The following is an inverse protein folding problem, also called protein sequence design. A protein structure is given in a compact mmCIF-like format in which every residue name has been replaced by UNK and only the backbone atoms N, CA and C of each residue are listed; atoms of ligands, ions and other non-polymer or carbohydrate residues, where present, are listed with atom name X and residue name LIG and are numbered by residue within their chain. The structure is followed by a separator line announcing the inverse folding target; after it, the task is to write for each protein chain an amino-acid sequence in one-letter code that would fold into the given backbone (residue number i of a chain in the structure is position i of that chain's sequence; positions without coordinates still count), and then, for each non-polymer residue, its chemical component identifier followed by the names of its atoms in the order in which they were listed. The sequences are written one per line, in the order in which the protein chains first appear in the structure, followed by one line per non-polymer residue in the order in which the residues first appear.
data_IF_115862380635
#
_entry.id   IF_115862380635
#
_cell.length_a   1.000
_cell.length_b   1.000
_cell.length_c   1.000
_cell.angle_alpha   90.00
_cell.angle_beta   90.00
_cell.angle_gamma   90.00
#
_symmetry.space_group_name_H-M   'P 1'
#
loop_
_entity.id
_entity.type
_entity.pdbx_description
1 polymer ?
#
# COMPACT_ATOMS: atom_id res chain seq x y z
N UNK A 1 -4.95 -20.64 -20.61
CA UNK A 1 -6.66 -21.12 -19.93
C UNK A 1 -7.72 -20.68 -20.99
N UNK A 2 -9.09 -21.30 -20.65
CA UNK A 2 -10.01 -21.16 -21.18
C UNK A 2 -10.95 -19.67 -21.15
N UNK A 3 -11.15 -19.63 -22.68
CA UNK A 3 -11.83 -17.67 -22.25
C UNK A 3 -12.76 -17.74 -21.46
N UNK A 4 -13.48 -18.74 -20.90
CA UNK A 4 -14.77 -19.02 -19.78
C UNK A 4 -14.14 -19.23 -18.54
N UNK A 5 -12.87 -19.04 -18.16
CA UNK A 5 -12.20 -19.03 -16.55
C UNK A 5 -12.15 -17.23 -16.32
N UNK A 6 -11.71 -16.73 -17.54
CA UNK A 6 -11.49 -15.57 -17.30
C UNK A 6 -12.78 -14.80 -17.41
N UNK A 7 -13.81 -14.94 -17.93
CA UNK A 7 -15.44 -13.93 -18.02
C UNK A 7 -15.61 -14.45 -16.46
N UNK A 8 -16.13 -15.90 -15.90
CA UNK A 8 -16.52 -16.24 -14.68
C UNK A 8 -15.20 -15.13 -13.67
N UNK A 9 -14.04 -15.36 -13.84
CA UNK A 9 -13.07 -14.35 -12.88
C UNK A 9 -13.44 -12.93 -12.57
N UNK A 10 -13.70 -12.17 -13.95
CA UNK A 10 -14.01 -10.77 -14.08
C UNK A 10 -16.01 -10.71 -13.38
N UNK A 11 -16.71 -11.50 -14.03
CA UNK A 11 -17.98 -11.94 -13.19
C UNK A 11 -18.06 -11.27 -11.60
N UNK A 12 -17.29 -12.47 -10.95
CA UNK A 12 -16.87 -12.47 -9.31
C UNK A 12 -16.39 -11.07 -8.94
N UNK A 13 -15.34 -10.70 -9.57
CA UNK A 13 -14.35 -9.13 -9.19
C UNK A 13 -15.56 -8.73 -9.27
N UNK A 14 -16.45 -8.31 -10.05
CA UNK A 14 -17.25 -7.12 -10.35
C UNK A 14 -18.43 -6.91 -9.69
N UNK A 15 -18.51 -7.78 -8.79
CA UNK A 15 -19.51 -8.43 -7.63
C UNK A 15 -19.09 -7.39 -6.57
N UNK A 16 -17.56 -8.17 -6.25
CA UNK A 16 -16.85 -7.20 -5.06
C UNK A 16 -16.97 -5.84 -5.07
N UNK A 17 -16.28 -5.24 -6.58
CA UNK A 17 -16.67 -3.97 -6.87
C UNK A 17 -17.77 -3.24 -6.41
N UNK A 18 -18.71 -4.05 -6.86
CA UNK A 18 -20.45 -3.43 -6.72
C UNK A 18 -20.75 -3.10 -5.45
N UNK A 19 -20.30 -4.12 -4.34
CA UNK A 19 -20.59 -4.23 -2.88
C UNK A 19 -18.93 -3.19 -2.34
N UNK A 20 -18.17 -2.62 -3.22
CA UNK A 20 -17.55 -1.46 -2.56
C UNK A 20 -18.19 -0.53 -2.70
N UNK A 21 -18.63 -0.34 -3.80
CA UNK A 21 -19.31 1.30 -4.34
C UNK A 21 -20.16 1.11 -3.24
N UNK A 22 -21.60 0.12 -3.04
CA UNK A 22 -22.43 0.10 -1.70
C UNK A 22 -22.61 0.69 -0.42
N UNK A 23 -20.50 0.06 -0.12
CA UNK A 23 -20.43 0.34 1.30
C UNK A 23 -19.54 1.90 1.53
N UNK A 24 -19.33 2.29 0.36
CA UNK A 24 -18.30 3.82 0.04
C UNK A 24 -19.48 4.64 0.08
N UNK A 25 -20.93 4.42 -0.23
CA UNK A 25 -21.88 5.09 0.41
C UNK A 25 -22.22 5.35 1.38
N UNK A 26 -22.30 4.26 2.30
CA UNK A 26 -22.50 4.08 3.99
C UNK A 26 -21.17 4.80 4.69
N UNK A 27 -20.18 5.06 4.21
CA UNK A 27 -19.01 5.23 4.58
C UNK A 27 -18.43 4.22 5.25
N UNK A 28 -18.51 3.12 5.37
CA UNK A 28 -17.93 2.06 5.55
C UNK A 28 -16.61 1.04 5.09
N UNK A 29 -15.79 1.90 5.17
CA UNK A 29 -14.29 1.64 5.09
C UNK A 29 -13.82 0.69 5.42
N UNK A 30 -14.11 0.23 7.06
CA UNK A 30 -13.47 -0.72 7.18
C UNK A 30 -14.09 -2.20 6.62
N UNK A 31 -15.30 -2.08 6.28
CA UNK A 31 -15.85 -3.51 5.54
C UNK A 31 -15.76 -3.69 3.96
N UNK A 32 -15.02 -2.30 3.36
CA UNK A 32 -14.53 -2.30 1.88
C UNK A 32 -13.08 -2.91 2.02
N UNK A 33 -12.36 -2.72 3.12
CA UNK A 33 -11.25 -3.07 3.24
C UNK A 33 -11.46 -4.87 3.26
N UNK A 34 -11.82 -5.69 3.93
CA UNK A 34 -12.61 -6.92 3.86
C UNK A 34 -12.91 -7.22 2.24
N UNK A 35 -13.66 -6.50 1.82
CA UNK A 35 -14.12 -6.93 0.70
C UNK A 35 -13.01 -6.78 -0.12
N UNK A 36 -12.06 -5.24 -0.18
CA UNK A 36 -10.61 -5.67 -1.15
C UNK A 36 -9.91 -7.05 -0.69
N UNK A 37 -9.48 -7.37 0.67
CA UNK A 37 -8.54 -8.68 0.75
C UNK A 37 -9.01 -9.88 -0.11
N UNK A 38 -10.79 -9.94 0.42
CA UNK A 38 -10.89 -10.68 -0.65
C UNK A 38 -11.52 -10.85 -2.18
N UNK A 39 -11.48 -9.54 -2.63
CA UNK A 39 -11.44 -9.47 -4.12
C UNK A 39 -9.69 -10.41 -4.31
N UNK A 40 -8.77 -9.63 -3.46
CA UNK A 40 -7.20 -10.44 -3.79
C UNK A 40 -7.40 -11.39 -3.85
N UNK A 41 -7.60 -12.51 -2.95
CA UNK A 41 -8.29 -13.58 -2.93
C UNK A 41 -8.75 -14.46 -3.56
N UNK A 42 -9.87 -13.69 -4.36
CA UNK A 42 -10.43 -13.97 -5.70
C UNK A 42 -9.41 -14.04 -6.67
N UNK A 43 -8.78 -12.89 -7.25
CA UNK A 43 -7.44 -13.08 -8.01
C UNK A 43 -6.17 -14.16 -7.81
N UNK A 44 -5.88 -14.46 -6.52
CA UNK A 44 -5.62 -15.79 -6.04
C UNK A 44 -5.50 -17.16 -6.89
N UNK A 45 -7.52 -17.51 -6.70
CA UNK A 45 -7.68 -18.27 -7.05
C UNK A 45 -7.98 -18.60 -8.52
N UNK A 46 -8.16 -17.54 -9.04
CA UNK A 46 -8.37 -17.42 -10.67
C UNK A 46 -6.78 -17.37 -11.53
N UNK A 47 -5.67 -17.14 -10.53
CA UNK A 47 -4.42 -16.68 -10.86
C UNK A 47 -3.82 -15.77 -11.88
N UNK A 48 -5.16 -14.92 -12.34
CA UNK A 48 -4.75 -13.78 -13.22
C UNK A 48 -4.43 -12.07 -12.91
N UNK A 49 -3.21 -12.50 -12.83
CA UNK A 49 -1.99 -11.03 -12.87
C UNK A 49 -2.77 -9.54 -13.13
N UNK A 50 -3.82 -10.00 -14.19
CA UNK A 50 -4.15 -8.31 -15.09
C UNK A 50 -5.64 -8.09 -14.88
N UNK A 51 -5.59 -8.66 -13.20
CA UNK A 51 -7.06 -8.49 -12.16
C UNK A 51 -6.93 -7.59 -11.41
N UNK A 52 -5.44 -7.58 -10.44
CA UNK A 52 -5.61 -7.70 -8.99
C UNK A 52 -5.16 -6.02 -8.68
N UNK A 53 -5.03 -5.57 -9.92
CA UNK A 53 -4.95 -3.71 -9.50
C UNK A 53 -6.20 -2.88 -9.16
N UNK A 54 -7.10 -3.17 -9.60
CA UNK A 54 -8.45 -2.58 -8.30
C UNK A 54 -8.56 -3.17 -7.21
N UNK A 55 -8.23 -4.22 -7.16
CA UNK A 55 -8.02 -4.47 -5.19
C UNK A 55 -6.86 -4.07 -4.48
N UNK A 56 -5.48 -3.59 -4.73
CA UNK A 56 -4.90 -3.02 -4.75
C UNK A 56 -5.38 -1.64 -4.56
N UNK A 57 -5.91 -0.80 -5.50
CA UNK A 57 -6.04 0.91 -5.48
C UNK A 57 -7.36 0.87 -4.58
N UNK A 58 -8.47 -0.32 -4.53
CA UNK A 58 -9.20 -0.03 -3.62
C UNK A 58 -8.80 0.16 -1.88
N UNK A 59 -8.17 -1.09 -1.61
CA UNK A 59 -6.88 -0.91 -0.26
C UNK A 59 -6.62 0.06 -0.11
N UNK A 60 -6.08 0.84 -0.69
CA UNK A 60 -5.17 2.05 -0.97
C UNK A 60 -6.21 2.88 -0.09
N UNK A 61 -6.97 2.95 -1.15
CA UNK A 61 -8.01 4.23 -1.22
C UNK A 61 -8.71 4.05 0.19
N UNK A 62 -8.90 2.95 0.80
CA UNK A 62 -9.47 2.82 1.69
C UNK A 62 -9.14 3.21 3.12
N UNK A 63 -7.22 3.23 3.00
CA UNK A 63 -6.77 3.60 4.35
C UNK A 63 -6.82 5.27 3.90
N UNK A 64 -6.59 5.95 3.07
CA UNK A 64 -6.69 7.35 3.00
C UNK A 64 -8.05 8.12 4.08
N UNK A 65 -9.48 7.29 3.02
CA UNK A 65 -10.50 7.55 3.93
C UNK A 65 -10.40 7.25 5.56
N UNK A 66 -9.74 5.85 5.88
CA UNK A 66 -9.63 5.60 7.33
C UNK A 66 -8.94 7.39 7.97
N UNK A 67 -7.74 7.27 7.02
CA UNK A 67 -7.19 8.88 7.55
C UNK A 67 -8.17 9.73 7.57
N UNK A 68 -9.09 10.14 6.96
CA UNK A 68 -10.08 11.12 6.83
C UNK A 68 -10.76 11.13 8.28
N UNK A 69 -11.54 9.89 8.20
CA UNK A 69 -12.92 9.69 9.15
C UNK A 69 -12.05 9.87 10.40
N UNK A 70 -11.01 9.70 10.95
CA UNK A 70 -10.92 9.04 11.99
C UNK A 70 -10.00 10.35 12.58
N UNK A 71 -9.94 11.66 11.99
CA UNK A 71 -9.80 12.60 12.16
C UNK A 71 -10.91 13.53 12.58
N UNK A 72 -11.24 14.08 13.47
CA UNK A 72 -12.23 14.83 13.87
C UNK A 72 -12.17 16.38 13.05
N UNK A 73 -11.43 16.83 12.30
CA UNK A 73 -11.23 18.14 11.74
C UNK A 73 -11.43 17.88 10.26
N UNK A 74 -10.92 16.65 9.58
CA UNK A 74 -10.78 15.82 8.56
C UNK A 74 -12.47 15.48 7.83
N UNK A 75 -12.91 14.83 8.98
CA UNK A 75 -14.36 13.61 8.69
C UNK A 75 -14.88 15.20 8.52
N UNK A 76 -15.40 16.31 9.01
CA UNK A 76 -16.07 16.73 8.29
C UNK A 76 -16.05 17.43 7.05
N UNK A 77 -15.05 17.54 6.12
CA UNK A 77 -14.88 17.36 4.83
C UNK A 77 -15.15 16.11 4.26
N UNK A 78 -15.85 15.01 4.91
CA UNK A 78 -15.93 13.68 4.11
C UNK A 78 -16.62 13.53 2.86
N UNK A 79 -17.66 14.46 2.86
CA UNK A 79 -18.59 14.12 1.38
C UNK A 79 -18.34 14.98 0.16
N UNK A 80 -17.51 16.07 0.41
CA UNK A 80 -16.26 16.29 -0.32
C UNK A 80 -14.96 15.76 -1.11
N UNK A 81 -14.54 14.98 0.25
CA UNK A 81 -13.68 13.52 -0.14
C UNK A 81 -13.97 12.72 -0.84
N UNK A 82 -15.15 12.60 -0.50
CA UNK A 82 -15.92 11.14 -1.21
C UNK A 82 -16.04 11.23 -2.93
N UNK A 83 -16.58 12.31 -3.14
CA UNK A 83 -16.71 13.06 -4.94
C UNK A 83 -15.31 12.19 -5.45
N UNK A 84 -13.95 12.72 -5.07
CA UNK A 84 -12.83 11.29 -5.53
C UNK A 84 -12.93 10.49 -5.08
N UNK A 85 -13.33 9.60 -4.20
CA UNK A 85 -13.16 8.12 -4.38
C UNK A 85 -14.32 7.30 -5.16
N UNK A 86 -15.03 8.09 -5.43
CA UNK A 86 -16.70 7.78 -6.14
C UNK A 86 -16.00 8.21 -7.99
N UNK A 87 -15.11 8.71 -8.02
CA UNK A 87 -14.52 9.01 -9.87
C UNK A 87 -13.62 7.43 -9.56
N UNK A 88 -12.75 7.52 -8.61
CA UNK A 88 -11.74 6.19 -8.68
C UNK A 88 -12.58 4.94 -9.20
N UNK A 89 -13.52 4.79 -8.12
CA UNK A 89 -14.30 3.91 -7.96
C UNK A 89 -15.28 3.71 -9.20
N UNK A 90 -15.24 4.74 -10.05
CA UNK A 90 -16.03 4.36 -11.36
C UNK A 90 -15.30 3.94 -12.70
N UNK A 91 -13.37 4.50 -12.54
CA UNK A 91 -12.77 4.20 -13.25
C UNK A 91 -12.33 2.38 -13.02
N UNK A 92 -12.42 1.98 -11.88
CA UNK A 92 -12.21 0.75 -11.60
C UNK A 92 -13.23 0.02 -12.16
N UNK A 93 -14.70 0.00 -11.96
CA UNK A 93 -15.18 -0.55 -12.67
C UNK A 93 -15.24 -0.11 -14.03
N UNK A 94 -14.96 0.92 -14.92
CA UNK A 94 -14.79 0.59 -15.95
C UNK A 94 -13.31 0.02 -16.96
N UNK A 95 -12.47 -0.09 -15.99
CA UNK A 95 -11.38 -1.10 -16.32
C UNK A 95 -11.63 -2.55 -16.83
N UNK A 96 -12.56 -2.97 -16.23
CA UNK A 96 -12.99 -4.26 -17.32
C UNK A 96 -13.54 -4.48 -18.76
N UNK A 97 -13.92 -2.96 -19.02
CA UNK A 97 -14.22 -2.97 -20.78
C UNK A 97 -12.52 -3.77 -21.15
N UNK A 98 -11.75 -2.89 -21.16
CA UNK A 98 -10.25 -3.26 -21.54
C UNK A 98 -9.34 -3.32 -21.28
N UNK A 99 -9.48 -3.91 -19.94
CA UNK A 99 -7.99 -4.15 -18.88
C UNK A 99 -7.22 -3.50 -19.11
N UNK A 100 -7.07 -1.81 -19.51
CA UNK A 100 -6.37 -1.06 -19.66
C UNK A 100 -5.39 -0.65 -18.13
N UNK A 101 -4.07 -1.20 -17.94
CA UNK A 101 -3.55 -0.96 -16.90
C UNK A 101 -3.19 0.52 -16.75
N UNK A 102 -2.46 0.94 -17.68
CA UNK A 102 -2.00 2.17 -17.51
C UNK A 102 -2.71 3.13 -17.49
N UNK A 103 -3.43 3.13 -18.21
CA UNK A 103 -5.37 4.18 -17.97
C UNK A 103 -5.77 4.20 -16.24
N UNK A 104 -5.44 2.37 -16.25
CA UNK A 104 -5.81 2.61 -14.35
C UNK A 104 -5.18 3.13 -13.60
N UNK A 105 -3.72 3.19 -13.71
CA UNK A 105 -2.54 3.76 -12.89
C UNK A 105 -2.59 5.14 -12.94
N UNK A 106 -3.28 5.58 -14.45
CA UNK A 106 -3.12 7.08 -13.99
C UNK A 106 -4.36 7.89 -13.76
N UNK A 107 -5.48 7.41 -13.46
CA UNK A 107 -6.37 7.42 -13.19
C UNK A 107 -6.27 7.49 -11.04
N UNK A 108 -5.82 6.03 -10.82
CA UNK A 108 -5.07 5.78 -9.92
C UNK A 108 -4.05 7.55 -9.02
N UNK A 109 -3.11 7.67 -9.75
CA UNK A 109 -1.97 8.94 -9.61
C UNK A 109 -3.18 10.24 -9.46
N UNK A 110 -4.19 10.29 -10.65
CA UNK A 110 -4.76 11.36 -10.34
C UNK A 110 -5.89 11.56 -9.01
N UNK A 111 -6.27 10.35 -8.53
CA UNK A 111 -7.28 10.14 -7.34
C UNK A 111 -6.04 10.59 -5.90
N UNK A 112 -4.91 9.64 -6.04
CA UNK A 112 -3.87 10.19 -5.25
C UNK A 112 -3.29 11.43 -5.30
N UNK A 113 -3.18 12.18 -6.17
CA UNK A 113 -2.92 13.92 -5.88
C UNK A 113 -4.15 14.69 -5.75
N UNK A 114 -5.58 14.32 -5.74
CA UNK A 114 -6.44 15.09 -4.94
C UNK A 114 -6.87 14.40 -3.82
N UNK A 115 -6.68 13.07 -3.24
CA UNK A 115 -6.98 13.06 -1.97
C UNK A 115 -6.52 13.54 -1.22
N UNK A 116 -5.04 13.97 -1.48
CA UNK A 116 -4.21 14.62 -0.37
C UNK A 116 -4.44 15.76 -0.04
N UNK A 117 -5.29 16.80 -0.79
CA UNK A 117 -5.68 18.25 -0.42
C UNK A 117 -6.97 17.96 0.89
N UNK A 118 -7.26 16.66 1.12
CA UNK A 118 -8.40 16.03 2.21
C UNK A 118 -7.12 15.39 3.63
N UNK A 119 -6.00 15.03 2.88
CA UNK A 119 -5.11 13.89 3.88
C UNK A 119 -4.13 15.07 4.71
N UNK A 120 -4.08 16.33 4.24
CA UNK A 120 -2.97 17.41 4.73
C UNK A 120 -3.25 18.12 5.98
N UNK A 121 -2.23 17.99 6.89
CA UNK A 121 -2.84 18.46 8.54
C UNK A 121 -2.85 20.12 7.61
N UNK A 122 -3.47 21.30 8.42
CA UNK A 122 -3.24 22.75 8.42
C UNK A 122 -1.86 23.23 8.14
N UNK A 123 -1.01 22.47 9.06
CA UNK A 123 0.54 23.21 8.88
C UNK A 123 1.25 22.53 7.74
N UNK A 124 0.13 21.54 7.33
CA UNK A 124 1.11 21.11 6.14
C UNK A 124 1.15 21.88 4.89
N UNK A 125 -0.28 22.97 5.32
CA UNK A 125 -0.30 23.94 4.12
C UNK A 125 0.61 24.49 3.58
N UNK A 126 1.54 24.72 3.89
CA UNK A 126 2.97 25.88 3.66
C UNK A 126 3.82 25.29 2.91
N UNK A 127 4.07 23.73 2.67
CA UNK A 127 4.86 23.13 1.60
C UNK A 127 4.44 23.16 0.46
N UNK A 128 5.36 23.75 -0.50
CA UNK A 128 5.63 23.79 -2.08
C UNK A 128 5.03 22.73 -2.56
N UNK A 129 4.61 22.50 -3.76
CA UNK A 129 4.06 21.39 -4.49
C UNK A 129 5.20 21.52 -4.91
N UNK A 130 6.63 20.31 -5.36
CA UNK A 130 7.36 19.85 -5.71
C UNK A 130 7.86 18.29 -6.14
N UNK A 131 7.41 18.31 -7.03
CA UNK A 131 7.72 16.46 -7.25
C UNK A 131 9.12 16.29 -7.54
N UNK A 132 9.77 17.47 -7.89
CA UNK A 132 11.39 16.96 -7.87
C UNK A 132 11.91 16.88 -6.64
N UNK A 133 11.58 17.43 -5.49
CA UNK A 133 11.70 16.98 -4.10
C UNK A 133 11.36 15.57 -3.71
N UNK A 134 10.18 15.33 -4.28
CA UNK A 134 10.01 13.86 -4.01
C UNK A 134 10.56 12.63 -4.78
N UNK A 135 11.12 13.16 -5.91
CA UNK A 135 12.02 11.95 -6.66
C UNK A 135 13.70 12.20 -6.29
N UNK A 136 13.74 13.39 -5.90
CA UNK A 136 15.26 13.26 -4.72
C UNK A 136 15.42 12.32 -3.49
N UNK A 137 14.06 12.80 -2.79
CA UNK A 137 13.53 12.07 -1.64
C UNK A 137 13.21 10.91 -1.86
N UNK A 138 12.39 9.90 -3.18
CA UNK A 138 12.76 8.72 -3.09
C UNK A 138 13.85 7.92 -3.34
N UNK A 139 14.56 8.66 -4.34
CA UNK A 139 16.56 8.35 -4.68
C UNK A 139 16.79 7.91 -3.49
N UNK A 140 17.31 8.99 -2.52
CA UNK A 140 17.63 8.63 -1.32
C UNK A 140 17.03 7.98 -0.26
N UNK A 141 15.92 7.37 -0.53
CA UNK A 141 15.37 6.25 0.27
C UNK A 141 15.29 5.05 0.26
N UNK A 142 15.30 5.03 -1.62
CA UNK A 142 15.98 3.41 -2.51
C UNK A 142 17.22 2.96 -1.92
N UNK A 143 18.21 4.43 -1.91
CA UNK A 143 19.70 4.31 -1.54
C UNK A 143 20.08 4.01 -0.23
N UNK A 144 19.35 4.39 0.84
CA UNK A 144 19.36 4.26 2.09
C UNK A 144 18.69 2.88 2.26
N UNK A 145 18.02 2.18 1.74
CA UNK A 145 17.24 1.12 1.93
C UNK A 145 18.27 -0.13 1.27
N UNK A 146 19.27 0.48 0.26
CA UNK A 146 19.93 -0.37 -0.20
C UNK A 146 21.26 -0.50 0.57
N UNK A 147 21.70 0.49 1.20
CA UNK A 147 23.60 0.95 1.97
C UNK A 147 22.91 -0.32 3.11
N UNK A 148 21.53 0.06 3.85
CA UNK A 148 21.50 -0.71 5.38
C UNK A 148 20.23 -1.52 5.14
N UNK A 149 20.40 -2.73 4.17
CA UNK A 149 19.57 -4.04 4.14
C UNK A 149 19.96 -4.58 5.06
N UNK A 150 20.76 -4.94 6.32
CA UNK A 150 21.06 -5.12 7.32
C UNK A 150 19.93 -4.58 8.34
N UNK A 151 19.46 -3.94 8.25
CA UNK A 151 18.60 -3.26 9.39
C UNK A 151 17.25 -4.20 9.17
N UNK A 152 16.89 -4.82 7.98
CA UNK A 152 15.53 -5.92 7.96
C UNK A 152 15.85 -7.44 8.39
N UNK A 153 17.38 -7.45 8.72
CA UNK A 153 17.63 -8.59 9.68
C UNK A 153 17.59 -8.36 11.14
N UNK A 154 17.37 -7.38 11.51
CA UNK A 154 17.37 -6.41 13.25
C UNK A 154 15.60 -6.97 14.04
N UNK A 155 16.33 -7.83 15.13
CA UNK A 155 14.86 -7.71 16.01
C UNK A 155 14.33 -7.05 16.14
N UNK A 156 13.26 -6.94 15.99
CA UNK A 156 12.24 -6.13 16.18
C UNK A 156 12.30 -4.69 15.58
N UNK A 157 13.32 -4.36 14.21
CA UNK A 157 13.48 -3.67 13.61
C UNK A 157 12.37 -2.82 12.64
N UNK A 158 11.72 -1.75 12.43
CA UNK A 158 11.09 -1.27 11.62
C UNK A 158 11.37 -0.50 10.47
N UNK A 159 12.09 -0.63 10.43
CA UNK A 159 13.02 -0.08 8.82
C UNK A 159 12.00 0.11 7.89
N UNK A 160 11.51 -0.67 7.34
CA UNK A 160 10.75 -0.58 6.20
C UNK A 160 9.18 0.69 6.40
N UNK A 161 9.11 -0.09 7.56
CA UNK A 161 7.90 1.13 8.36
C UNK A 161 8.21 2.59 8.24
N UNK A 162 9.54 2.76 8.46
CA UNK A 162 9.88 4.07 8.63
C UNK A 162 10.58 4.73 7.47
N UNK A 163 10.93 3.53 6.21
CA UNK A 163 10.84 4.15 5.11
C UNK A 163 9.80 4.33 4.57
N UNK A 164 8.51 3.83 4.60
CA UNK A 164 6.87 4.17 4.07
C UNK A 164 6.57 5.06 5.03
N UNK A 165 7.15 5.32 6.22
CA UNK A 165 6.52 6.16 6.84
C UNK A 165 7.01 8.00 6.22
N UNK A 166 8.56 8.16 5.80
CA UNK A 166 8.93 9.24 5.04
C UNK A 166 8.47 9.05 3.73
N UNK A 167 8.56 8.16 2.80
CA UNK A 167 7.68 8.06 1.75
C UNK A 167 5.92 8.89 1.40
N UNK A 168 5.30 8.13 2.88
CA UNK A 168 3.73 9.02 2.70
C UNK A 168 3.94 10.04 3.05
N UNK A 169 4.94 10.67 3.81
CA UNK A 169 4.81 12.50 4.62
C UNK A 169 5.49 12.44 3.00
N UNK A 170 6.62 12.19 2.38
CA UNK A 170 6.38 13.65 0.72
C UNK A 170 5.71 13.17 0.16
N UNK A 171 4.90 12.23 -0.41
CA UNK A 171 3.69 11.92 -1.23
C UNK A 171 3.27 13.09 -0.62
N UNK A 172 2.02 12.97 0.62
CA UNK A 172 1.19 14.22 1.21
C UNK A 172 1.39 15.26 0.88
N UNK A 173 3.05 15.91 1.32
CA UNK A 173 3.08 17.29 1.38
C UNK A 173 3.71 18.00 -0.17
N UNK A 174 4.39 17.44 -0.82
CA UNK A 174 5.49 17.80 -2.18
C UNK A 174 4.94 17.62 -3.42
N UNK A 175 3.89 16.91 -3.29
CA UNK A 175 3.34 16.10 -4.59
C UNK A 175 4.18 15.04 -5.36
N UNK A 176 3.97 14.18 -6.34
CA UNK A 176 5.07 13.12 -6.63
C UNK A 176 4.26 12.88 -8.10
N UNK A 177 5.28 12.22 -8.70
CA UNK A 177 4.73 11.56 -10.02
C UNK A 177 4.16 10.23 -9.73
N UNK A 178 4.10 9.58 -11.08
CA UNK A 178 3.22 8.27 -11.02
C UNK A 178 4.57 7.36 -11.05
N UNK A 179 5.71 7.78 -11.48
CA UNK A 179 7.02 6.90 -10.64
C UNK A 179 6.82 6.46 -9.10
N UNK A 180 6.45 7.51 -8.59
CA UNK A 180 6.96 7.11 -6.72
C UNK A 180 5.90 6.90 -6.74
N UNK A 181 4.80 7.04 -6.96
CA UNK A 181 3.98 6.44 -6.65
C UNK A 181 3.69 4.98 -6.74
N UNK A 182 4.30 4.31 -8.01
CA UNK A 182 4.12 2.84 -8.01
C UNK A 182 5.34 2.28 -7.01
N UNK A 183 6.55 2.92 -7.00
CA UNK A 183 7.47 2.34 -6.21
C UNK A 183 7.13 2.68 -4.74
N UNK A 184 6.02 3.55 -4.29
CA UNK A 184 5.32 3.27 -2.44
C UNK A 184 4.21 2.40 -2.78
N UNK A 185 3.69 2.19 -3.61
CA UNK A 185 2.81 0.97 -3.33
C UNK A 185 3.66 -0.36 -3.77
N UNK A 186 4.49 -0.43 -4.09
CA UNK A 186 5.57 -1.93 -4.25
C UNK A 186 5.98 -2.22 -2.77
N UNK A 187 6.87 -0.90 -2.46
CA UNK A 187 6.90 -0.97 -1.18
C UNK A 187 6.17 -1.37 0.23
N UNK A 188 5.00 -0.62 0.08
CA UNK A 188 4.06 -0.88 0.97
C UNK A 188 3.53 -2.19 0.93
N UNK A 189 3.06 -2.94 0.12
CA UNK A 189 2.86 -4.37 -0.44
C UNK A 189 4.18 -5.42 0.11
N UNK A 190 5.27 -4.52 -0.23
CA UNK A 190 6.63 -5.78 0.53
C UNK A 190 6.56 -5.55 1.79
N UNK A 191 6.46 -4.43 2.15
CA UNK A 191 5.81 -4.32 3.76
C UNK A 191 4.68 -5.36 4.46
N UNK A 192 4.41 -5.50 4.13
CA UNK A 192 3.21 -6.09 4.39
C UNK A 192 3.75 -7.92 4.26
N UNK A 193 4.25 -8.16 3.30
CA UNK A 193 4.88 -9.39 2.94
C UNK A 193 6.37 -9.63 3.97
N UNK A 194 7.02 -8.59 4.55
CA UNK A 194 7.94 -8.60 5.32
C UNK A 194 7.56 -8.93 6.64
N UNK A 195 6.42 -8.63 6.85
CA UNK A 195 5.60 -9.08 8.15
C UNK A 195 5.71 -10.19 8.47
N UNK A 196 5.17 -11.40 7.42
CA UNK A 196 5.03 -12.58 7.71
C UNK A 196 6.44 -13.41 7.69
N UNK A 197 7.44 -12.92 6.77
CA UNK A 197 8.84 -13.69 6.69
C UNK A 197 9.08 -13.36 8.13
N UNK A 198 9.15 -12.06 8.54
CA UNK A 198 10.10 -11.69 9.68
C UNK A 198 9.51 -13.26 10.77
N UNK A 199 8.19 -12.88 10.73
CA UNK A 199 7.15 -14.14 11.76
C UNK A 199 7.45 -15.48 11.38
N UNK A 200 7.79 -15.85 10.32
CA UNK A 200 8.09 -17.40 10.20
C UNK A 200 9.31 -17.67 10.46
N UNK A 201 10.49 -16.63 10.12
CA UNK A 201 11.75 -16.51 10.26
C UNK A 201 12.03 -16.59 12.24
N UNK A 202 11.29 -16.15 12.82
CA UNK A 202 11.39 -15.63 14.36
C UNK A 202 10.91 -16.82 15.20
N UNK A 203 12.12 -17.39 16.00
CA UNK A 203 11.77 -18.72 17.00
C UNK A 203 12.91 -17.98 18.40
N UNK A 204 12.59 -18.63 19.22
CA UNK A 204 13.71 -18.72 20.70
C UNK A 204 14.16 -17.29 20.84
N UNK A 205 13.23 -15.72 20.35
CA UNK A 205 13.80 -14.43 20.23
C UNK A 205 15.54 -14.89 19.43
N UNK A 206 15.39 -15.05 18.24
CA UNK A 206 16.64 -15.48 17.55
C UNK A 206 15.76 -15.20 16.06
N UNK A 207 16.45 -14.71 15.44
CA UNK A 207 16.15 -14.28 13.73
C UNK A 207 16.93 -15.25 12.88
N UNK A 208 16.46 -16.18 11.77
CA UNK A 208 16.98 -16.86 11.19
C UNK A 208 17.37 -15.91 9.42
N UNK A 209 18.57 -15.10 9.97
CA UNK A 209 19.17 -13.64 8.78
C UNK A 209 19.10 -14.54 7.43
N UNK A 210 19.50 -15.23 7.23
CA UNK A 210 20.21 -16.42 6.10
C UNK A 210 18.66 -16.62 5.17
N UNK A 211 18.04 -17.40 5.72
CA UNK A 211 15.85 -17.81 5.44
C UNK A 211 15.44 -16.39 4.84
N UNK A 212 15.86 -15.32 6.18
CA UNK A 212 14.70 -13.76 5.53
C UNK A 212 15.78 -13.26 4.62
N UNK A 213 16.97 -13.03 4.30
CA UNK A 213 17.77 -12.32 3.34
C UNK A 213 17.39 -13.22 1.98
N UNK A 214 17.01 -14.59 1.60
CA UNK A 214 17.24 -15.10 0.72
C UNK A 214 15.33 -14.38 0.12
N UNK A 215 14.95 -15.31 1.13
CA UNK A 215 13.02 -14.53 0.49
C UNK A 215 12.90 -13.28 0.24
N UNK A 216 13.56 -12.42 0.54
CA UNK A 216 13.58 -10.45 0.29
C UNK A 216 14.66 -10.48 -1.03
N UNK A 217 15.58 -11.32 -1.27
CA UNK A 217 16.74 -10.95 -2.16
C UNK A 217 15.92 -10.50 -3.58
N UNK A 218 14.80 -11.26 -4.23
CA UNK A 218 14.27 -11.11 -4.91
C UNK A 218 13.47 -9.44 -5.17
N UNK A 219 13.04 -9.42 -4.08
CA UNK A 219 12.08 -7.98 -4.19
C UNK A 219 13.04 -6.82 -3.74
N UNK A 220 14.21 -7.09 -3.20
CA UNK A 220 15.10 -5.95 -3.05
C UNK A 220 15.65 -5.35 -4.27
N UNK A 221 16.55 -6.87 -4.82
CA UNK A 221 16.81 -6.55 -5.99
C UNK A 221 16.45 -5.71 -7.57
N UNK A 222 14.73 -5.86 -7.16
CA UNK A 222 13.72 -5.32 -8.06
C UNK A 222 13.97 -3.72 -7.86
N UNK A 223 13.41 -3.39 -6.57
CA UNK A 223 13.23 -1.79 -6.12
C UNK A 223 14.51 -1.28 -6.57
N UNK A 224 15.84 -1.96 -6.33
CA UNK A 224 16.71 -1.11 -6.53
C UNK A 224 17.34 -0.99 -8.16
N UNK A 225 16.61 -1.84 -8.66
CA UNK A 225 16.80 -1.71 -10.23
C UNK A 225 15.84 -0.37 -10.82
N UNK A 226 15.03 -0.23 -9.52
CA UNK A 226 13.91 1.14 -10.14
C UNK A 226 14.59 2.59 -10.45
N UNK A 227 15.53 2.51 -8.94
CA UNK A 227 15.98 4.08 -8.61
C UNK A 227 17.14 4.69 -9.59
N UNK A 228 17.51 3.89 -11.18
CA UNK A 228 18.42 4.61 -12.21
C UNK A 228 17.22 4.50 -13.17
N UNK A 229 16.18 4.29 -13.29
CA UNK A 229 14.72 4.22 -14.29
C UNK A 229 14.45 5.41 -14.26
N UNK A 230 14.13 5.76 -15.53
CA UNK A 230 13.56 7.41 -15.42
C UNK A 230 12.22 7.06 -15.80
N UNK A 231 11.86 5.63 -16.51
CA UNK A 231 10.06 5.23 -16.93
C UNK A 231 10.11 3.83 -16.46
N UNK A 232 8.84 3.52 -15.74
CA UNK A 232 8.62 1.97 -15.07
C UNK A 232 7.83 1.28 -15.97
N UNK A 233 8.44 -0.17 -17.22
CA UNK A 233 7.59 -0.74 -17.60
C UNK A 233 6.38 -1.24 -17.29
N UNK A 234 5.21 -0.64 -17.26
CA UNK A 234 3.86 -0.77 -16.38
C UNK A 234 3.63 -2.64 -16.42
N UNK A 235 3.84 -3.39 -17.36
CA UNK A 235 3.44 -5.08 -17.54
C UNK A 235 4.48 -5.22 -16.99
N UNK A 236 5.58 -4.87 -16.95
CA UNK A 236 7.21 -5.79 -16.16
C UNK A 236 6.56 -5.57 -14.64
N UNK A 237 6.46 -4.01 -14.02
CA UNK A 237 5.76 -3.84 -12.85
C UNK A 237 4.96 -4.09 -12.53
N UNK A 238 3.43 -4.58 -13.35
CA UNK A 238 2.86 -4.97 -12.71
C UNK A 238 2.70 -6.40 -12.37
N UNK A 239 3.92 -7.58 -12.85
CA UNK A 239 3.98 -8.72 -12.63
C UNK A 239 4.74 -9.37 -11.74
N UNK A 240 5.48 -7.80 -11.38
CA UNK A 240 6.40 -8.19 -9.54
C UNK A 240 5.61 -7.88 -8.58
N UNK A 241 4.71 -6.67 -8.86
CA UNK A 241 3.74 -6.45 -7.90
C UNK A 241 2.87 -7.37 -7.40
N UNK A 242 2.51 -7.71 -8.23
CA UNK A 242 1.43 -9.28 -8.24
C UNK A 242 2.25 -10.09 -7.70
N UNK A 243 3.60 -10.60 -7.57
CA UNK A 243 4.44 -11.54 -6.76
C UNK A 243 4.23 -11.16 -5.24
N UNK A 244 4.69 -9.89 -5.08
CA UNK A 244 4.80 -9.72 -4.09
C UNK A 244 3.26 -10.13 -3.19
N UNK A 245 1.95 -9.48 -3.97
CA UNK A 245 0.56 -9.23 -3.47
C UNK A 245 0.24 -11.02 -3.41
N UNK A 246 0.27 -11.67 -4.46
CA UNK A 246 -0.14 -13.08 -4.27
C UNK A 246 0.29 -13.92 -3.23
N UNK A 247 1.71 -13.63 -3.02
CA UNK A 247 2.80 -14.29 -1.65
C UNK A 247 1.89 -13.47 -0.47
N UNK A 248 1.86 -12.25 -0.38
CA UNK A 248 1.31 -11.77 0.57
C UNK A 248 0.22 -12.77 0.58
N UNK A 249 -1.12 -12.67 0.45
CA UNK A 249 -2.54 -13.18 -0.04
C UNK A 249 -2.21 -14.73 0.94
N UNK A 250 -1.06 -15.70 0.09
CA UNK A 250 -0.79 -17.20 0.40
C UNK A 250 -0.50 -16.59 1.95
N UNK A 251 0.25 -16.10 2.66
CA UNK A 251 0.76 -16.41 4.10
C UNK A 251 -0.13 -15.47 4.98
N UNK A 252 -1.09 -14.75 4.22
CA UNK A 252 -2.61 -14.88 5.18
C UNK A 252 -3.31 -15.55 5.22
N UNK A 253 -3.42 -16.80 4.14
CA UNK A 253 -4.01 -17.91 4.13
C UNK A 253 -3.62 -18.79 5.06
N UNK A 254 -2.17 -18.98 5.22
CA UNK A 254 -1.59 -19.95 5.91
C UNK A 254 -1.66 -19.86 7.80
N UNK A 255 -1.14 -18.31 7.87
CA UNK A 255 -1.18 -17.97 9.27
C UNK A 255 -2.78 -17.15 9.82
N UNK A 256 -3.83 -17.57 9.01
CA UNK A 256 -5.46 -17.12 9.46
C UNK A 256 -5.32 -17.49 10.30
N UNK A 257 -5.63 -16.78 11.52
CA UNK A 257 -5.96 -16.96 12.87
C UNK A 257 -5.01 -17.12 14.42
N UNK A 258 -3.54 -16.91 13.41
CA UNK A 258 -3.01 -17.10 14.57
C UNK A 258 -3.15 -15.32 14.75
N UNK A 259 -2.47 -15.01 16.34
CA UNK A 259 -2.58 -13.83 16.77
C UNK A 259 -1.06 -13.63 16.07
N UNK A 260 -1.01 -12.74 15.15
CA UNK A 260 0.41 -11.69 14.58
C UNK A 260 -0.27 -10.64 15.64
N UNK A 261 0.43 -10.56 16.50
CA UNK A 261 0.10 -9.34 17.71
C UNK A 261 0.39 -8.21 16.48
N UNK A 262 -0.32 -7.72 15.62
CA UNK A 262 -0.24 -6.02 14.84
C UNK A 262 0.19 -4.64 15.95
N UNK A 263 0.92 -5.36 17.03
CA UNK A 263 1.22 -4.44 17.62
C UNK A 263 2.13 -3.35 17.38
N UNK A 264 1.52 -2.25 17.00
CA UNK A 264 2.03 -0.88 17.17
C UNK A 264 2.49 -0.77 18.38
N UNK A 265 3.55 -1.85 18.92
CA UNK A 265 4.30 -0.78 20.13
C UNK A 265 5.12 0.14 19.40
N UNK A 266 4.74 1.16 19.70
CA UNK A 266 5.17 2.42 19.70
C UNK A 266 6.39 2.15 20.81
N UNK A 267 7.61 2.16 20.55
CA UNK A 267 8.41 2.00 21.70
C UNK A 267 8.44 2.82 22.48
N UNK A 268 8.20 2.14 24.17
CA UNK A 268 8.07 3.26 25.31
C UNK A 268 9.36 4.44 25.32
N UNK A 269 9.80 4.68 24.88
CA UNK A 269 10.98 5.85 24.59
C UNK A 269 10.54 6.65 24.33
N UNK A 270 9.47 7.24 23.17
CA UNK A 270 8.84 8.23 22.96
C UNK A 270 7.66 8.81 23.92
N UNK A 271 7.21 8.42 24.40
CA UNK A 271 6.38 8.87 25.65
C UNK A 271 7.70 10.48 26.64
N UNK A 272 7.47 11.08 26.32
CA UNK A 272 7.80 12.28 27.56
C UNK A 272 6.96 12.02 28.53
N UNK A 273 7.57 11.45 29.47
CA UNK A 273 7.17 11.77 30.83
C UNK A 273 7.44 12.73 31.24
N UNK A 274 6.10 13.86 31.15
CA UNK A 274 5.53 14.74 32.35
C UNK A 274 5.98 14.33 33.40
N UNK A 275 7.09 14.33 34.17
CA UNK A 275 7.16 14.53 35.41
C UNK A 275 6.47 15.47 35.82
N UNK A 276 5.66 14.99 36.36
CA UNK A 276 4.37 15.99 36.90
C UNK A 276 5.58 16.35 38.29
N UNK A 277 6.35 17.66 38.62
CA UNK A 277 6.52 18.19 40.30
C UNK A 277 5.43 18.52 40.34
N UNK A 278 4.79 18.01 41.43
CA UNK A 278 4.26 18.39 42.55
C UNK A 278 4.95 17.85 44.17
N UNK A 279 5.91 18.75 44.77
CA UNK A 279 5.92 18.83 46.34
C UNK A 279 5.74 20.33 46.40
#
# INVERSE_FOLDING_TARGET
MSDKNLDLGIKILQQDINVCVDLFDKNNFRLINIIANRYLENCLIFNEYQLYLPGVFIKDMVNDYLGVINNPDKSKRINSAKVVGEKLLSKIQDFFKDLNEEILWNDFHKYNLSINEFLRDDKDTHYLKNPQFSSKSFKFLLNYVENHENYLYMINNKFLEGILSIMVRVIRNHYFNLHELMIYIYIKYLGYLYQYYYYENFSNKQLNMEKIKEDLSNYLKYINSLKEKKDIDIPDFNKNLWNIVKKWREMYIFYKGLPIERDVFIPLGLKQTKINEEK
#
